data_IF_146928638155
#
_entry.id   IF_146928638155
#
_cell.length_a   1.000
_cell.length_b   1.000
_cell.length_c   1.000
_cell.angle_alpha   90.00
_cell.angle_beta   90.00
_cell.angle_gamma   90.00
#
_symmetry.space_group_name_H-M   'P 1'
#
loop_
_entity.id
_entity.type
_entity.pdbx_description
1 polymer ?
#
# COMPACT_ATOMS: atom_id res chain seq x y z
N UNK A 1 -0.47 -8.27 3.54
CA UNK A 1 -1.51 -9.43 2.80
C UNK A 1 -1.10 -9.67 1.35
N UNK A 2 -1.07 -10.69 0.96
CA UNK A 2 -0.34 -10.97 -0.27
C UNK A 2 1.31 -11.53 -0.04
N UNK A 3 2.03 -11.67 -1.11
CA UNK A 3 1.50 -11.25 -2.37
C UNK A 3 0.82 -11.73 -3.15
N UNK A 4 0.18 -11.64 -4.19
CA UNK A 4 -0.87 -12.72 -5.19
C UNK A 4 -0.33 -11.80 -6.40
N UNK A 5 -0.86 -12.64 -7.69
CA UNK A 5 -0.27 -12.85 -8.71
C UNK A 5 0.91 -13.07 -9.13
N UNK A 6 1.43 -13.97 -8.59
CA UNK A 6 3.02 -14.56 -9.08
C UNK A 6 2.70 -15.05 -9.99
N UNK A 7 1.81 -15.82 -10.43
CA UNK A 7 2.43 -17.03 -11.40
C UNK A 7 1.53 -17.00 -12.29
N UNK A 8 2.44 -17.25 -13.77
CA UNK A 8 1.34 -16.25 -14.89
C UNK A 8 0.18 -17.67 -15.03
N UNK A 9 -0.92 -17.48 -15.38
CA UNK A 9 -2.26 -18.03 -16.05
C UNK A 9 -2.40 -18.43 -14.79
N UNK A 10 -1.91 -18.34 -13.57
CA UNK A 10 -3.44 -18.18 -12.35
C UNK A 10 -3.72 -17.26 -11.89
N UNK A 11 -4.97 -17.66 -11.32
CA UNK A 11 -6.07 -16.44 -10.88
C UNK A 11 -5.65 -16.55 -9.30
N UNK A 12 -5.58 -15.45 -8.87
CA UNK A 12 -5.25 -15.46 -7.20
C UNK A 12 -6.53 -14.51 -6.28
N UNK A 13 -6.97 -14.28 -5.38
CA UNK A 13 -7.44 -13.52 -4.81
C UNK A 13 -7.40 -13.49 -3.34
N UNK A 14 -7.80 -12.52 -2.79
CA UNK A 14 -7.65 -11.51 -1.65
C UNK A 14 -9.18 -10.94 -1.19
N UNK A 15 -10.19 -11.16 -0.69
CA UNK A 15 -11.34 -10.63 -0.30
C UNK A 15 -12.02 -10.78 1.11
N UNK A 16 -13.21 -9.99 1.75
CA UNK A 16 -13.58 -9.36 2.46
C UNK A 16 -12.70 -10.18 4.17
N UNK A 17 -11.48 -9.65 3.92
CA UNK A 17 -11.01 -9.32 5.14
C UNK A 17 -10.85 -8.39 5.67
N UNK A 18 -11.04 -8.00 7.23
CA UNK A 18 -10.67 -7.41 8.26
C UNK A 18 -9.75 -7.44 9.30
N UNK A 19 -9.40 -6.91 9.73
CA UNK A 19 -7.96 -6.98 10.44
C UNK A 19 -8.27 -5.56 11.71
N UNK A 20 -8.46 -6.16 12.66
CA UNK A 20 -8.61 -5.05 13.98
C UNK A 20 -7.82 -5.18 15.19
N UNK A 21 -7.70 -4.07 15.42
CA UNK A 21 -7.09 -3.88 16.62
C UNK A 21 -5.77 -4.78 16.86
N UNK A 22 -5.05 -4.53 16.11
CA UNK A 22 -3.49 -4.94 15.89
C UNK A 22 -2.54 -4.29 16.39
N UNK A 23 -1.42 -4.31 17.20
CA UNK A 23 -0.64 -3.78 17.48
C UNK A 23 1.02 -4.36 17.01
N UNK A 24 1.63 -3.34 15.98
CA UNK A 24 3.22 -4.00 15.30
C UNK A 24 4.01 -2.83 15.95
N UNK A 25 5.32 -3.61 16.18
CA UNK A 25 6.43 -3.66 17.33
C UNK A 25 7.37 -3.42 16.79
N UNK A 26 8.16 -2.56 16.18
CA UNK A 26 9.84 -2.42 15.17
C UNK A 26 10.00 -3.59 14.41
N UNK A 27 8.98 -3.28 13.48
CA UNK A 27 8.82 -4.09 12.33
C UNK A 27 9.21 -3.45 10.87
N UNK A 28 9.30 -4.13 9.79
CA UNK A 28 9.51 -3.71 8.65
C UNK A 28 8.35 -3.25 8.01
N UNK A 29 7.44 -3.85 8.07
CA UNK A 29 5.92 -3.71 7.23
C UNK A 29 4.71 -3.61 8.39
N UNK A 30 3.88 -2.43 8.90
CA UNK A 30 2.65 -2.41 9.26
C UNK A 30 1.47 -2.59 8.24
N UNK A 31 0.35 -1.98 8.36
CA UNK A 31 -0.78 -2.41 7.49
C UNK A 31 -0.01 -2.42 5.67
N UNK A 32 0.01 -3.52 5.69
CA UNK A 32 0.67 -4.18 3.98
C UNK A 32 -0.27 -4.63 2.76
N UNK A 33 -0.63 -4.21 1.40
CA UNK A 33 -1.15 -5.36 0.71
C UNK A 33 0.03 -4.68 -0.76
N UNK A 34 0.21 -6.17 -0.97
CA UNK A 34 1.16 -6.66 -2.50
C UNK A 34 1.02 -6.93 -3.58
N UNK A 35 1.14 -6.94 -4.97
CA UNK A 35 0.31 -7.85 -6.13
C UNK A 35 1.73 -7.36 -6.24
N UNK A 36 1.92 -8.30 -7.91
CA UNK A 36 2.97 -8.76 -8.63
C UNK A 36 2.57 -7.60 -10.13
N UNK A 37 3.96 -7.53 -10.52
CA UNK A 37 3.37 -6.26 -11.73
C UNK A 37 4.74 -7.51 -12.77
N UNK A 38 4.84 -7.25 -13.80
CA UNK A 38 6.07 -7.54 -15.24
C UNK A 38 5.66 -8.23 -15.93
N UNK A 39 6.40 -8.88 -17.21
CA UNK A 39 5.91 -8.96 -18.28
C UNK A 39 5.38 -10.87 -17.84
N UNK A 40 5.54 -11.10 -16.72
CA UNK A 40 5.52 -12.90 -16.86
C UNK A 40 4.32 -12.81 -15.52
N UNK A 41 3.22 -12.47 -15.03
CA UNK A 41 2.67 -12.54 -14.19
C UNK A 41 0.86 -13.17 -13.95
N UNK A 42 0.27 -13.52 -12.95
CA UNK A 42 -1.04 -14.11 -12.69
C UNK A 42 -1.89 -13.00 -12.77
N UNK A 43 -2.85 -13.36 -12.66
CA UNK A 43 -4.10 -11.91 -12.23
C UNK A 43 -5.08 -12.51 -11.44
N UNK A 44 -6.00 -11.43 -10.75
CA UNK A 44 -6.93 -11.42 -10.21
C UNK A 44 -7.48 -10.32 -8.76
N UNK A 45 -7.81 -10.20 -8.01
CA UNK A 45 -7.94 -9.03 -7.83
C UNK A 45 -8.10 -8.80 -5.60
N UNK A 46 -8.27 -7.61 -5.56
CA UNK A 46 -8.00 -7.33 -3.92
C UNK A 46 -9.36 -6.67 -3.33
N UNK A 47 -10.25 -7.30 -2.53
CA UNK A 47 -11.23 -6.16 -2.23
C UNK A 47 -12.11 -6.48 -1.58
N UNK A 48 -12.03 -5.58 -0.65
CA UNK A 48 -13.30 -5.89 0.66
C UNK A 48 -12.07 -6.10 1.54
N UNK A 49 -11.20 -4.97 2.09
CA UNK A 49 -10.23 -5.63 2.61
C UNK A 49 -10.65 -4.02 3.81
N UNK A 50 -10.59 -4.56 5.07
CA UNK A 50 -10.24 -2.77 6.01
C UNK A 50 -9.00 -3.59 7.03
N UNK A 51 -8.41 -2.68 7.30
CA UNK A 51 -7.78 -2.44 8.75
C UNK A 51 -7.99 -1.08 9.55
N UNK A 52 -8.32 -1.91 10.67
CA UNK A 52 -8.89 -0.68 11.45
C UNK A 52 -8.47 -0.98 12.92
N UNK A 53 -8.36 0.43 13.99
CA UNK A 53 -7.53 0.40 15.16
C UNK A 53 -6.07 -0.15 15.13
N UNK A 54 -5.11 -0.01 14.18
CA UNK A 54 -4.06 -0.29 14.41
C UNK A 54 -2.85 0.40 15.00
N UNK A 55 -1.99 -0.30 15.52
CA UNK A 55 -0.69 0.63 16.09
C UNK A 55 0.64 0.30 15.40
N UNK A 56 1.17 0.87 15.51
CA UNK A 56 2.20 0.48 14.97
C UNK A 56 3.59 1.51 15.47
N UNK A 57 4.77 1.27 16.05
CA UNK A 57 5.83 1.54 16.48
C UNK A 57 7.08 1.36 16.22
N UNK A 58 8.22 2.14 16.01
CA UNK A 58 9.13 2.41 14.87
C UNK A 58 8.96 0.69 14.04
N UNK A 59 8.24 1.14 13.10
CA UNK A 59 7.65 0.24 11.60
C UNK A 59 8.29 1.39 10.75
N UNK A 60 9.15 0.48 9.78
CA UNK A 60 9.91 0.88 8.87
C UNK A 60 8.77 1.49 7.81
N UNK A 61 7.78 0.49 7.19
CA UNK A 61 6.34 0.61 6.47
C UNK A 61 5.30 1.10 7.07
N UNK A 62 5.12 1.70 7.64
CA UNK A 62 3.66 1.66 8.20
C UNK A 62 2.16 1.23 7.21
N UNK A 63 1.68 1.83 6.29
CA UNK A 63 1.22 1.75 5.43
C UNK A 63 1.70 1.66 4.15
N UNK A 64 1.40 0.68 3.90
CA UNK A 64 1.81 -0.04 1.94
C UNK A 64 0.75 -0.22 1.15
N UNK A 65 0.21 -0.25 0.20
CA UNK A 65 -0.03 -0.39 -1.15
C UNK A 65 0.62 -0.78 -2.24
N UNK A 66 1.33 -1.60 -2.89
CA UNK A 66 2.28 -1.81 -3.48
C UNK A 66 1.75 -2.94 -4.68
N UNK A 67 1.41 -2.38 -5.78
CA UNK A 67 0.75 -2.96 -6.98
C UNK A 67 1.95 -3.11 -7.95
N UNK A 68 3.05 -2.51 -7.39
CA UNK A 68 4.65 -2.96 -8.08
C UNK A 68 5.59 -3.72 -7.49
N UNK A 69 4.92 -4.97 -6.98
CA UNK A 69 5.84 -5.61 -6.09
C UNK A 69 6.23 -6.58 -7.19
N UNK A 70 7.85 -7.32 -7.34
CA UNK A 70 8.34 -7.40 -6.64
C UNK A 70 9.89 -6.93 -7.05
N UNK A 71 10.92 -6.24 -6.67
CA UNK A 71 12.28 -6.15 -7.55
C UNK A 71 12.27 -6.03 -9.31
N UNK A 72 10.87 -4.51 -9.39
CA UNK A 72 11.06 -4.21 -10.20
C UNK A 72 11.18 -3.10 -10.57
N UNK A 73 11.56 -1.74 -11.14
CA UNK A 73 11.31 -0.51 -11.24
C UNK A 73 9.92 0.11 -12.15
N UNK A 74 10.22 1.39 -11.92
CA UNK A 74 8.94 2.06 -12.19
C UNK A 74 8.40 1.83 -13.83
N UNK A 75 10.06 1.88 -14.52
CA UNK A 75 9.65 1.67 -16.07
C UNK A 75 9.61 0.45 -16.60
N UNK A 76 9.79 -0.75 -15.94
CA UNK A 76 8.89 -1.57 -16.04
C UNK A 76 7.43 -2.61 -15.22
N UNK A 77 7.30 -1.76 -14.67
CA UNK A 77 6.45 -1.50 -13.99
C UNK A 77 4.95 -1.36 -14.90
N UNK A 78 5.53 -0.05 -15.32
CA UNK A 78 4.61 0.85 -16.24
C UNK A 78 4.41 0.13 -17.56
N UNK A 79 5.37 -0.35 -18.24
CA UNK A 79 5.50 -1.61 -19.46
C UNK A 79 4.59 -2.67 -18.87
N UNK A 80 4.81 -3.15 -17.72
CA UNK A 80 4.01 -4.24 -17.54
C UNK A 80 3.15 -4.20 -16.46
N UNK A 81 2.29 -3.40 -16.31
CA UNK A 81 1.23 -3.34 -14.85
C UNK A 81 0.98 -4.60 -14.18
N UNK A 82 -0.03 -4.31 -13.52
CA UNK A 82 -0.22 -5.44 -12.29
C UNK A 82 -1.72 -5.65 -13.20
N UNK A 83 -1.68 -7.31 -13.11
CA UNK A 83 -3.19 -7.61 -13.32
C UNK A 83 -4.42 -8.15 -12.39
N UNK A 84 -3.67 -7.36 -11.23
CA UNK A 84 -4.36 -8.17 -10.08
C UNK A 84 -5.33 -6.42 -9.72
N UNK A 85 -6.55 -6.27 -9.91
CA UNK A 85 -7.45 -5.44 -9.71
C UNK A 85 -7.37 -5.31 -7.94
N UNK A 86 -7.43 -3.59 -7.60
CA UNK A 86 -7.37 -3.46 -6.00
C UNK A 86 -8.54 -2.31 -5.74
N UNK A 87 -9.54 -2.98 -5.15
CA UNK A 87 -10.91 -2.05 -4.61
C UNK A 87 -11.46 -2.49 -3.16
N UNK A 88 -11.81 -1.33 -2.82
CA UNK A 88 -12.37 -1.08 -1.22
C UNK A 88 -11.37 -1.55 -0.58
N UNK A 89 -10.47 -0.94 -0.39
CA UNK A 89 -9.79 -0.90 0.82
C UNK A 89 -9.56 0.65 1.53
N UNK A 90 -9.62 0.24 2.96
CA UNK A 90 -10.02 0.87 4.39
C UNK A 90 -8.70 1.28 5.06
N UNK A 91 -7.98 1.83 5.51
CA UNK A 91 -7.10 2.19 6.67
C UNK A 91 -7.62 3.16 7.20
N UNK A 92 -8.56 2.42 8.47
CA UNK A 92 -9.44 3.30 9.85
C UNK A 92 -8.43 3.46 10.73
N UNK A 93 -7.90 4.57 11.52
CA UNK A 93 -7.47 4.97 12.75
C UNK A 93 -6.23 3.85 13.06
N UNK A 94 -5.10 4.36 11.88
CA UNK A 94 -4.12 3.30 11.65
C UNK A 94 -2.87 4.63 12.70
N UNK A 95 -2.09 4.71 14.06
CA UNK A 95 -1.62 5.80 14.92
C UNK A 95 -0.14 4.59 15.41
N UNK A 96 0.57 5.37 15.47
CA UNK A 96 1.71 5.13 16.09
C UNK A 96 3.22 6.20 15.56
N UNK A 97 4.19 5.82 15.09
CA UNK A 97 5.56 6.04 14.63
C UNK A 97 6.01 5.34 13.57
N UNK A 98 6.63 5.66 12.57
CA UNK A 98 7.81 5.03 11.76
C UNK A 98 9.01 5.10 12.63
N UNK A 99 9.97 3.94 11.62
CA UNK A 99 11.13 4.08 11.92
C UNK A 99 11.93 5.39 11.60
N UNK A 100 12.25 5.62 10.50
CA UNK A 100 12.64 6.90 9.60
C UNK A 100 13.42 6.53 8.50
N UNK A 101 13.25 5.31 8.07
CA UNK A 101 13.78 4.00 7.38
C UNK A 101 13.74 4.73 5.99
N UNK A 102 12.26 5.28 5.82
CA UNK A 102 11.81 5.78 4.37
C UNK A 102 11.71 7.42 4.99
N UNK A 103 12.35 8.13 5.11
CA UNK A 103 12.46 9.11 5.43
C UNK A 103 11.11 9.82 6.19
N UNK A 104 10.31 10.59 5.51
CA UNK A 104 9.44 11.05 6.26
C UNK A 104 7.88 10.58 5.38
N UNK A 105 7.74 9.07 4.93
CA UNK A 105 6.93 8.37 4.52
C UNK A 105 6.31 7.66 5.08
N UNK A 106 5.52 8.00 5.49
CA UNK A 106 4.55 7.00 6.36
C UNK A 106 3.51 6.17 6.15
N UNK A 107 3.08 6.35 4.55
CA UNK A 107 1.72 5.79 3.61
C UNK A 107 2.05 5.32 2.77
N UNK A 108 2.61 4.66 1.92
CA UNK A 108 3.23 4.46 0.48
C UNK A 108 2.10 3.91 -0.41
N UNK A 109 1.27 4.39 -1.24
CA UNK A 109 -0.08 3.43 -1.90
C UNK A 109 0.20 3.80 -3.29
N UNK A 110 1.46 3.04 -3.92
CA UNK A 110 1.80 3.10 -5.13
C UNK A 110 1.08 2.21 -6.22
N UNK A 111 -0.01 2.17 -7.07
CA UNK A 111 -0.64 1.29 -7.77
C UNK A 111 0.02 1.09 -9.08
N UNK A 112 0.14 0.25 -10.24
CA UNK A 112 0.71 0.18 -11.35
C UNK A 112 0.14 1.17 -12.58
N UNK A 113 0.35 1.83 -13.36
CA UNK A 113 0.07 2.43 -14.62
C UNK A 113 -1.08 1.86 -15.08
N UNK A 114 -2.16 2.97 -15.55
CA UNK A 114 -3.16 1.99 -16.46
C UNK A 114 -4.22 1.68 -14.69
N UNK A 115 -4.21 1.75 -13.83
CA UNK A 115 -4.77 1.92 -12.67
C UNK A 115 -6.06 0.64 -12.58
N UNK A 116 -5.61 -0.50 -12.20
CA UNK A 116 -7.02 -0.92 -11.54
C UNK A 116 -6.97 -0.98 -9.83
N UNK A 117 -6.62 0.41 -9.09
CA UNK A 117 -6.70 0.83 -7.70
C UNK A 117 -7.88 1.41 -7.60
N UNK A 118 -8.81 1.54 -7.13
CA UNK A 118 -9.96 2.24 -6.79
C UNK A 118 -10.94 1.83 -5.21
N UNK A 119 -11.18 2.79 -5.17
CA UNK A 119 -12.21 3.13 -3.65
C UNK A 119 -11.08 2.49 -2.89
N UNK A 120 -9.96 3.58 -2.39
CA UNK A 120 -9.12 3.16 -1.50
C UNK A 120 -9.47 4.16 -0.67
N UNK A 121 -9.38 4.07 1.03
CA UNK A 121 -9.77 5.05 1.18
C UNK A 121 -8.86 5.04 2.61
N UNK A 122 -8.58 6.42 3.86
CA UNK A 122 -7.73 6.60 4.74
C UNK A 122 -8.04 7.26 5.16
N UNK A 123 -8.53 6.98 6.73
CA UNK A 123 -9.16 7.83 7.82
C UNK A 123 -8.54 7.96 8.95
N UNK A 124 -8.49 9.02 9.99
CA UNK A 124 -7.49 9.34 10.92
C UNK A 124 -6.38 8.51 10.80
N UNK A 125 -5.55 8.98 10.31
CA UNK A 125 -4.37 8.46 9.96
C UNK A 125 -3.38 9.62 10.70
N UNK A 126 -2.94 8.98 11.84
CA UNK A 126 -1.72 9.73 12.81
C UNK A 126 -0.60 8.74 13.10
N UNK A 127 0.34 9.03 12.52
CA UNK A 127 2.01 8.37 12.17
C UNK A 127 2.80 9.15 12.01
N UNK A 128 3.49 9.09 13.12
CA UNK A 128 4.37 10.21 13.19
C UNK A 128 6.02 9.43 12.68
N UNK A 129 6.76 10.90 11.93
CA UNK A 129 8.06 10.57 11.59
C UNK A 129 9.35 11.03 11.98
N UNK A 130 10.71 10.35 12.97
CA UNK A 130 11.25 10.99 13.43
C UNK A 130 12.00 11.96 12.13
N UNK A 131 11.98 11.81 11.25
CA UNK A 131 12.49 13.12 10.01
C UNK A 131 11.51 14.07 10.12
N UNK A 132 10.23 14.41 10.72
CA UNK A 132 9.70 15.70 10.38
C UNK A 132 8.36 15.63 10.31
N UNK A 133 7.77 16.34 9.52
CA UNK A 133 6.61 16.25 9.31
C UNK A 133 6.08 14.76 8.32
N UNK A 134 5.37 14.63 8.91
CA UNK A 134 4.61 12.90 7.67
C UNK A 134 4.43 13.10 6.51
N UNK A 135 4.45 12.10 5.78
CA UNK A 135 4.11 11.68 4.31
C UNK A 135 3.38 11.49 3.88
N UNK A 136 2.40 11.21 3.13
CA UNK A 136 1.31 10.19 2.18
C UNK A 136 1.87 10.24 0.84
N UNK A 137 2.53 9.06 0.62
CA UNK A 137 2.38 8.99 -1.01
C UNK A 137 1.45 8.38 -1.60
N UNK A 138 0.87 8.86 -2.71
CA UNK A 138 -0.32 8.15 -3.50
C UNK A 138 -0.08 8.12 -5.35
N UNK A 139 0.26 7.27 -6.09
CA UNK A 139 0.20 7.04 -7.18
C UNK A 139 -0.12 5.92 -7.80
N UNK A 140 -1.43 6.75 -9.16
CA UNK A 140 -1.84 5.79 -10.09
C UNK A 140 -3.34 5.05 -9.35
N UNK A 141 -4.03 5.87 -8.20
CA UNK A 141 -5.29 5.90 -7.57
C UNK A 141 -6.01 6.48 -8.25
N UNK A 142 -7.45 5.81 -8.60
CA UNK A 142 -8.26 6.40 -8.71
C UNK A 142 -8.98 7.16 -7.66
N UNK A 143 -10.11 8.12 -8.05
CA UNK A 143 -10.91 8.86 -7.05
C UNK A 143 -10.15 9.63 -5.48
N UNK A 144 -10.59 10.15 -4.54
CA UNK A 144 -10.61 10.16 -3.57
C UNK A 144 -10.12 9.47 -2.46
N UNK A 145 -8.84 9.59 -1.93
CA UNK A 145 -8.85 8.39 -0.85
C UNK A 145 -8.99 9.31 0.78
N UNK A 146 -9.21 10.24 0.74
CA UNK A 146 -9.92 10.79 2.02
C UNK A 146 -9.07 11.54 3.13
N UNK A 147 -7.62 11.65 2.40
CA UNK A 147 -6.44 12.69 3.13
C UNK A 147 -5.53 13.16 1.75
N UNK A 148 -5.04 13.99 2.18
CA UNK A 148 -3.78 14.81 1.15
C UNK A 148 -2.56 13.59 0.82
N UNK A 149 -2.09 13.55 -0.17
CA UNK A 149 -1.14 13.08 -0.43
C UNK A 149 -0.28 13.63 -1.81
N UNK A 150 0.90 13.13 -1.97
CA UNK A 150 1.57 14.11 -2.91
C UNK A 150 2.54 12.54 -3.67
N UNK A 151 2.63 12.75 -5.09
CA UNK A 151 3.00 11.59 -5.94
C UNK A 151 4.68 11.55 -5.29
N UNK A 152 4.98 10.19 -5.22
CA UNK A 152 6.62 9.67 -4.77
C UNK A 152 7.47 10.50 -5.46
N UNK A 153 7.59 10.93 -6.91
CA UNK A 153 9.05 12.04 -7.10
C UNK A 153 8.83 13.11 -6.30
N UNK A 154 8.10 13.58 -5.26
CA UNK A 154 7.70 14.76 -4.19
C UNK A 154 8.29 14.31 -3.20
N UNK A 155 8.18 12.90 -2.67
CA UNK A 155 8.38 12.64 -1.59
C UNK A 155 9.60 12.38 -0.67
N UNK A 156 9.76 12.54 0.46
CA UNK A 156 11.45 12.52 1.27
C UNK A 156 11.32 11.01 1.56
N UNK A 157 11.79 10.40 1.14
CA UNK A 157 12.31 9.23 0.91
C UNK A 157 13.63 8.67 1.84
#
# INVERSE_FOLDING_TARGET
MGSIGQYPGVKDFISNAHLENITLLNGENGARLKAWAGPSVGYGYISNITYKDIHVENTDNPIVLDQCYFNINATTCAAYPSRVNITDVKFLNVHGSSSGKEGRVVADLTCSPGATCSGIHLEDINITSPKGEAQIVCDNIQGDIGVDCIPASEADF
#
